data_IF_232064770694
#
_entry.id   IF_232064770694
#
_cell.length_a   1.000
_cell.length_b   1.000
_cell.length_c   1.000
_cell.angle_alpha   90.00
_cell.angle_beta   90.00
_cell.angle_gamma   90.00
#
_symmetry.space_group_name_H-M   'P 1'
#
loop_
_entity.id
_entity.type
_entity.pdbx_description
1 polymer ?
#
# COMPACT_ATOMS: atom_id res chain seq x y z
N UNK A 1 15.25 -12.32 -7.36
CA UNK A 1 13.87 -12.35 -7.76
C UNK A 1 13.17 -11.82 -6.30
N UNK A 2 12.14 -10.87 -6.97
CA UNK A 2 11.19 -10.55 -5.33
C UNK A 2 9.71 -10.96 -5.89
N UNK A 3 8.90 -11.61 -5.05
CA UNK A 3 7.82 -11.17 -5.12
C UNK A 3 6.75 -11.25 -4.17
N UNK A 4 5.40 -11.01 -4.37
CA UNK A 4 4.61 -10.20 -3.44
C UNK A 4 3.58 -11.53 -3.14
N UNK A 5 2.73 -11.59 -2.04
CA UNK A 5 1.44 -12.77 -1.59
C UNK A 5 0.59 -12.45 -2.18
N UNK A 6 -0.36 -12.80 -2.92
CA UNK A 6 -1.67 -12.53 -3.56
C UNK A 6 -2.61 -12.20 -2.12
N UNK A 7 -2.61 -12.84 -0.98
CA UNK A 7 -3.25 -12.97 -0.12
C UNK A 7 -2.68 -11.51 1.48
N UNK A 8 -1.83 -11.78 1.59
CA UNK A 8 -1.05 -10.62 2.60
C UNK A 8 -0.65 -9.75 2.02
N UNK A 9 -0.27 -9.41 0.73
CA UNK A 9 0.54 -8.20 -0.09
C UNK A 9 1.76 -8.03 0.31
N UNK A 10 2.13 -8.93 1.16
CA UNK A 10 3.75 -8.78 1.59
C UNK A 10 5.12 -9.36 0.27
N UNK A 11 5.91 -8.56 -0.13
CA UNK A 11 7.58 -9.02 -0.59
C UNK A 11 8.17 -9.91 0.30
N UNK A 12 8.89 -10.73 -0.66
CA UNK A 12 9.43 -11.85 0.04
C UNK A 12 10.28 -12.71 -1.25
N UNK A 13 11.81 -13.16 -1.17
CA UNK A 13 12.44 -13.61 -1.67
C UNK A 13 12.73 -14.96 -1.76
N UNK A 14 11.47 -15.40 -1.34
CA UNK A 14 11.19 -16.80 -1.12
C UNK A 14 9.87 -17.10 -2.23
N UNK A 15 10.10 -18.32 -2.65
CA UNK A 15 8.70 -19.35 -3.28
C UNK A 15 7.76 -19.22 -2.31
N UNK A 16 7.51 -18.76 -1.20
CA UNK A 16 6.46 -19.20 -0.73
C UNK A 16 6.34 -18.17 0.72
N UNK A 17 5.41 -17.86 1.10
CA UNK A 17 4.90 -16.76 1.95
C UNK A 17 4.85 -17.35 3.67
N UNK A 18 5.86 -17.12 4.10
CA UNK A 18 5.84 -17.29 5.70
C UNK A 18 4.67 -16.84 6.70
N UNK A 19 4.27 -15.99 6.11
CA UNK A 19 3.13 -15.23 7.12
C UNK A 19 1.44 -15.79 6.59
N UNK A 20 1.28 -16.51 5.68
CA UNK A 20 0.22 -16.84 5.00
C UNK A 20 0.29 -18.45 5.68
N UNK A 21 1.32 -19.23 5.51
CA UNK A 21 1.56 -20.71 6.13
C UNK A 21 1.09 -21.49 5.36
N UNK A 22 2.00 -22.69 4.94
CA UNK A 22 1.55 -24.00 5.29
C UNK A 22 2.98 -24.75 6.04
N UNK A 23 2.72 -25.35 6.65
CA UNK A 23 3.73 -25.54 8.01
C UNK A 23 5.11 -27.09 7.44
N UNK A 24 4.90 -27.31 6.55
CA UNK A 24 5.79 -28.27 5.58
C UNK A 24 6.54 -27.79 4.13
N UNK A 25 7.03 -27.24 4.30
CA UNK A 25 7.95 -27.31 2.57
C UNK A 25 8.39 -28.45 2.44
N UNK A 26 7.96 -29.52 2.45
CA UNK A 26 8.63 -31.18 2.05
C UNK A 26 7.53 -31.80 1.85
N UNK A 27 6.04 -31.32 1.58
CA UNK A 27 4.93 -31.89 1.28
C UNK A 27 4.03 -30.90 0.42
N UNK A 28 4.60 -29.86 -0.04
CA UNK A 28 3.97 -28.91 -0.88
C UNK A 28 4.03 -29.63 -2.21
N UNK A 29 3.30 -29.45 -3.20
CA UNK A 29 3.09 -30.02 -4.34
C UNK A 29 3.45 -28.42 -5.58
N UNK A 30 4.13 -28.97 -6.48
CA UNK A 30 4.58 -27.64 -7.16
C UNK A 30 3.56 -26.46 -7.37
N UNK A 31 2.63 -26.80 -7.55
CA UNK A 31 1.41 -25.88 -7.13
C UNK A 31 1.12 -25.03 -6.26
N UNK A 32 1.49 -24.78 -5.48
CA UNK A 32 1.72 -23.69 -3.94
C UNK A 32 2.41 -22.63 -4.24
N UNK A 33 2.66 -22.59 -6.16
CA UNK A 33 3.40 -21.33 -6.55
C UNK A 33 2.66 -20.36 -6.47
N UNK A 34 0.87 -21.04 -6.64
CA UNK A 34 0.02 -20.37 -6.65
C UNK A 34 -0.49 -19.05 -6.21
N UNK A 35 0.13 -18.96 -4.84
CA UNK A 35 -0.41 -17.79 -4.06
C UNK A 35 1.13 -16.46 -4.40
N UNK A 36 2.15 -16.40 -5.02
CA UNK A 36 3.19 -15.74 -5.01
C UNK A 36 2.91 -14.95 -6.56
N UNK A 37 3.03 -13.71 -6.71
CA UNK A 37 3.27 -12.90 -7.82
C UNK A 37 4.33 -12.60 -7.98
N UNK A 38 5.32 -12.67 -9.08
CA UNK A 38 7.12 -12.46 -9.55
C UNK A 38 6.62 -10.78 -9.86
N UNK A 39 7.76 -9.97 -9.44
CA UNK A 39 7.59 -8.50 -10.35
C UNK A 39 8.21 -8.37 -11.40
N UNK A 40 8.75 -10.07 -12.20
CA UNK A 40 9.03 -10.14 -13.87
C UNK A 40 8.20 -11.21 -14.06
N UNK A 41 7.65 -11.10 -15.22
CA UNK A 41 6.58 -12.30 -15.84
C UNK A 41 8.07 -13.30 -16.16
N UNK A 42 9.09 -13.27 -16.21
CA UNK A 42 9.86 -14.75 -16.98
C UNK A 42 10.08 -15.81 -15.40
N UNK A 43 9.47 -14.77 -14.27
CA UNK A 43 9.44 -16.10 -12.73
C UNK A 43 8.24 -16.87 -13.26
N UNK A 44 7.28 -16.32 -14.04
CA UNK A 44 6.07 -17.67 -14.04
C UNK A 44 6.31 -18.81 -14.09
N UNK A 45 5.64 -20.27 -13.22
CA UNK A 45 6.15 -21.42 -13.23
C UNK A 45 5.54 -21.85 -15.10
N UNK A 46 5.02 -21.23 -15.61
CA UNK A 46 4.35 -21.25 -17.00
C UNK A 46 5.49 -21.55 -18.32
N UNK A 47 7.12 -20.60 -17.41
CA UNK A 47 7.55 -20.28 -18.56
C UNK A 47 8.87 -21.35 -17.79
N UNK A 48 8.74 -22.22 -16.99
CA UNK A 48 9.87 -22.89 -16.57
C UNK A 48 10.30 -24.32 -16.76
N UNK A 49 10.83 -25.00 -17.14
CA UNK A 49 11.20 -26.50 -17.29
C UNK A 49 10.38 -27.39 -16.23
N UNK A 50 9.59 -28.08 -15.84
CA UNK A 50 9.38 -29.49 -15.12
C UNK A 50 9.73 -30.52 -15.38
N UNK A 51 10.60 -31.61 -14.73
CA UNK A 51 10.99 -32.41 -14.91
C UNK A 51 10.10 -33.75 -15.26
N UNK A 52 9.64 -34.75 -16.05
CA UNK A 52 9.12 -35.36 -16.45
C UNK A 52 9.55 -37.18 -15.82
N UNK A 53 10.68 -36.79 -15.36
CA UNK A 53 11.55 -38.27 -14.68
C UNK A 53 12.73 -38.45 -15.84
N UNK A 54 13.82 -39.14 -15.22
CA UNK A 54 14.83 -39.42 -16.19
C UNK A 54 15.03 -39.51 -17.58
N UNK A 55 13.93 -40.81 -18.04
CA UNK A 55 14.03 -41.43 -19.28
C UNK A 55 13.36 -40.48 -20.44
N UNK A 56 12.22 -39.80 -19.72
CA UNK A 56 11.20 -39.28 -20.73
C UNK A 56 12.26 -37.51 -20.74
N UNK A 57 12.98 -36.84 -19.74
CA UNK A 57 14.13 -36.21 -20.49
C UNK A 57 14.98 -35.86 -20.93
N UNK A 58 15.72 -37.05 -21.00
CA UNK A 58 16.93 -37.48 -22.27
C UNK A 58 16.34 -37.17 -23.32
N UNK A 59 15.00 -37.76 -24.15
CA UNK A 59 14.62 -38.03 -25.45
C UNK A 59 14.05 -36.60 -25.95
N UNK A 60 13.51 -35.90 -24.93
CA UNK A 60 12.59 -34.43 -25.26
C UNK A 60 12.84 -33.03 -24.73
N UNK A 61 13.40 -32.73 -23.54
CA UNK A 61 13.77 -31.36 -22.64
C UNK A 61 14.19 -30.34 -23.50
N UNK A 62 15.07 -31.08 -24.43
CA UNK A 62 15.95 -29.56 -25.73
C UNK A 62 14.54 -29.69 -26.44
N UNK A 63 14.08 -29.98 -26.67
CA UNK A 63 12.77 -29.56 -27.82
C UNK A 63 11.76 -28.68 -27.02
N UNK A 64 11.37 -29.51 -25.41
CA UNK A 64 10.44 -28.78 -24.65
C UNK A 64 10.59 -26.93 -24.26
N UNK A 65 12.46 -27.48 -23.60
CA UNK A 65 12.77 -25.83 -23.75
C UNK A 65 12.64 -25.13 -24.27
N UNK A 66 12.97 -25.19 -25.48
CA UNK A 66 13.29 -24.25 -26.86
C UNK A 66 11.99 -23.56 -27.19
N UNK A 67 10.58 -24.64 -26.82
CA UNK A 67 9.57 -23.62 -26.79
C UNK A 67 8.81 -23.02 -25.92
N UNK A 68 9.03 -23.69 -24.94
CA UNK A 68 8.68 -22.71 -23.30
C UNK A 68 9.64 -21.35 -23.87
N UNK A 69 10.94 -21.29 -24.34
CA UNK A 69 11.95 -19.87 -24.65
C UNK A 69 11.25 -19.23 -25.66
N UNK A 70 10.65 -19.68 -26.66
CA UNK A 70 9.50 -19.01 -27.66
C UNK A 70 8.64 -18.52 -27.14
N UNK A 71 7.89 -19.14 -26.44
CA UNK A 71 6.58 -18.78 -25.89
C UNK A 71 7.27 -17.77 -24.53
N UNK A 72 7.97 -17.63 -23.65
CA UNK A 72 8.39 -16.96 -23.00
C UNK A 72 8.86 -15.74 -23.78
N UNK A 73 9.38 -15.52 -25.01
CA UNK A 73 9.82 -14.73 -25.43
C UNK A 73 9.04 -13.54 -25.98
N UNK A 74 8.13 -14.40 -26.54
CA UNK A 74 6.80 -13.73 -27.86
C UNK A 74 5.96 -13.38 -26.08
N UNK A 75 5.71 -13.67 -25.12
CA UNK A 75 4.67 -12.79 -23.95
C UNK A 75 5.59 -11.94 -23.48
N UNK A 76 7.01 -11.84 -23.30
CA UNK A 76 7.68 -10.83 -22.63
C UNK A 76 7.71 -9.34 -23.46
N UNK A 77 7.84 -9.87 -24.81
CA UNK A 77 7.89 -8.79 -25.83
C UNK A 77 6.62 -8.53 -26.34
N UNK A 78 5.66 -9.11 -26.16
CA UNK A 78 3.71 -8.26 -26.23
C UNK A 78 3.65 -7.64 -25.22
N UNK A 79 4.05 -8.33 -23.50
CA UNK A 79 3.60 -7.56 -22.66
C UNK A 79 4.73 -6.60 -22.31
N UNK A 80 6.02 -6.00 -23.12
CA UNK A 80 6.39 -5.24 -22.38
C UNK A 80 5.65 -3.82 -23.65
N UNK A 81 5.33 -4.64 -24.63
CA UNK A 81 4.96 -3.08 -25.68
C UNK A 81 3.36 -2.72 -25.40
N UNK A 82 2.68 -3.88 -24.65
CA UNK A 82 1.18 -3.56 -24.20
C UNK A 82 1.10 -2.95 -22.51
N UNK A 83 1.58 -3.75 -21.59
CA UNK A 83 2.05 -2.99 -20.26
C UNK A 83 1.61 -1.71 -19.79
N UNK A 84 1.80 -0.67 -20.82
CA UNK A 84 1.10 0.73 -20.93
C UNK A 84 0.94 0.89 -22.21
N UNK A 85 -0.02 1.01 -23.06
CA UNK A 85 -1.51 2.05 -21.91
C UNK A 85 -2.43 0.44 -21.47
N UNK A 86 -2.16 -0.39 -21.84
CA UNK A 86 -3.55 -1.06 -22.05
C UNK A 86 -3.93 -2.22 -20.51
N UNK A 87 -2.45 -2.87 -19.96
CA UNK A 87 -2.86 -3.45 -18.48
C UNK A 87 -3.14 -2.18 -17.29
N UNK A 88 -2.21 -1.28 -17.40
CA UNK A 88 -2.45 0.09 -16.05
C UNK A 88 -3.76 0.37 -16.51
N UNK A 89 -3.95 0.95 -17.88
CA UNK A 89 -5.38 1.55 -18.20
C UNK A 89 -6.57 0.34 -17.73
N UNK A 90 -6.46 -0.81 -17.80
CA UNK A 90 -7.49 -1.12 -17.59
C UNK A 90 -7.52 -1.66 -15.81
N UNK A 91 -6.21 -1.62 -14.92
CA UNK A 91 -6.26 -1.59 -13.98
C UNK A 91 -6.74 -0.23 -13.38
N UNK A 92 -6.61 0.91 -13.57
CA UNK A 92 -7.33 2.27 -13.65
C UNK A 92 -8.73 2.71 -13.67
N UNK A 93 -9.25 1.84 -14.72
CA UNK A 93 -10.58 2.37 -15.55
C UNK A 93 -11.28 1.24 -14.81
N UNK A 94 -11.44 -0.03 -14.05
CA UNK A 94 -12.42 -0.68 -14.01
C UNK A 94 -12.56 -0.93 -12.63
N UNK A 95 -13.38 -1.41 -11.97
CA UNK A 95 -13.97 -1.60 -10.65
C UNK A 95 -14.04 -2.63 -10.54
N UNK A 96 -13.22 -3.67 -10.81
CA UNK A 96 -13.41 -5.07 -10.70
C UNK A 96 -11.53 -5.38 -9.94
N UNK A 97 -11.77 -6.09 -8.61
CA UNK A 97 -10.22 -6.17 -8.32
C UNK A 97 -9.24 -6.98 -9.09
N UNK A 98 -8.47 -7.12 -9.21
CA UNK A 98 -7.76 -8.52 -9.60
C UNK A 98 -7.61 -9.61 -8.36
N UNK A 99 -8.52 -10.31 -9.15
CA UNK A 99 -8.53 -11.49 -7.89
C UNK A 99 -10.08 -11.94 -7.06
N UNK A 100 -10.98 -11.44 -7.88
CA UNK A 100 -12.71 -11.31 -7.95
C UNK A 100 -12.87 -12.95 -8.57
N UNK A 101 -12.51 -14.09 -8.05
CA UNK A 101 -13.06 -15.38 -8.60
C UNK A 101 -14.60 -15.50 -9.13
N UNK A 102 -15.04 -15.19 -10.33
CA UNK A 102 -16.91 -15.20 -10.13
C UNK A 102 -16.66 -15.29 -11.90
N UNK A 103 -17.49 -16.23 -12.17
CA UNK A 103 -17.49 -16.78 -13.37
C UNK A 103 -17.28 -16.28 -15.07
N UNK A 104 -15.85 -16.07 -14.94
CA UNK A 104 -15.18 -16.26 -16.29
C UNK A 104 -15.28 -17.23 -17.25
N UNK A 105 -16.15 -17.23 -18.61
CA UNK A 105 -15.87 -18.63 -19.15
C UNK A 105 -14.44 -18.96 -19.22
N UNK A 106 -14.04 -20.17 -19.65
CA UNK A 106 -13.30 -20.75 -19.65
C UNK A 106 -12.22 -20.49 -20.99
N UNK A 107 -13.18 -20.65 -22.23
CA UNK A 107 -12.63 -20.37 -23.25
C UNK A 107 -12.90 -19.03 -23.82
N UNK A 108 -12.51 -18.39 -24.89
CA UNK A 108 -12.46 -17.08 -25.18
C UNK A 108 -14.02 -16.60 -26.74
N UNK A 109 -14.35 -15.72 -26.98
CA UNK A 109 -15.36 -15.61 -27.64
C UNK A 109 -16.67 -15.29 -27.32
N UNK A 110 -17.40 -15.46 -28.52
CA UNK A 110 -18.77 -15.44 -28.20
C UNK A 110 -20.19 -15.91 -28.05
N UNK A 111 -20.49 -15.70 -27.00
CA UNK A 111 -21.85 -16.67 -26.28
C UNK A 111 -23.38 -16.02 -26.37
N UNK A 112 -24.09 -17.05 -26.90
CA UNK A 112 -25.49 -17.07 -26.89
C UNK A 112 -26.01 -16.11 -25.87
N UNK A 113 -25.47 -15.79 -24.47
CA UNK A 113 -26.13 -15.22 -23.61
C UNK A 113 -25.43 -13.50 -23.36
N UNK A 114 -25.44 -13.25 -24.26
CA UNK A 114 -24.84 -11.95 -25.24
C UNK A 114 -23.88 -11.38 -23.69
N UNK A 115 -23.82 -11.56 -22.51
CA UNK A 115 -23.61 -11.22 -21.36
C UNK A 115 -21.62 -11.42 -21.32
N UNK A 116 -21.17 -10.37 -20.78
CA UNK A 116 -19.36 -10.48 -20.71
C UNK A 116 -18.93 -9.82 -19.98
N UNK A 117 -17.76 -10.27 -18.82
CA UNK A 117 -17.20 -9.32 -17.88
C UNK A 117 -16.16 -8.46 -18.15
N UNK A 118 -16.09 -7.01 -17.87
CA UNK A 118 -14.52 -6.27 -18.32
C UNK A 118 -13.50 -6.60 -18.72
N UNK A 119 -13.23 -8.10 -18.01
CA UNK A 119 -12.69 -8.84 -17.75
C UNK A 119 -12.13 -10.08 -18.97
N UNK A 120 -13.34 -10.29 -19.16
CA UNK A 120 -13.14 -11.58 -20.90
C UNK A 120 -13.09 -10.40 -21.81
N UNK A 121 -13.88 -9.00 -21.79
CA UNK A 121 -13.27 -8.33 -23.06
C UNK A 121 -12.06 -8.06 -22.66
N UNK A 122 -11.53 -7.65 -22.21
CA UNK A 122 -9.78 -7.53 -21.76
C UNK A 122 -9.08 -8.37 -23.11
N UNK A 123 -9.64 -9.76 -22.26
CA UNK A 123 -9.03 -10.77 -22.69
C UNK A 123 -8.85 -11.10 -24.62
N UNK A 124 -10.32 -10.48 -24.51
CA UNK A 124 -10.43 -10.77 -26.11
C UNK A 124 -9.82 -9.49 -26.67
N UNK A 125 -9.85 -8.41 -26.58
CA UNK A 125 -8.65 -7.04 -26.85
C UNK A 125 -7.39 -7.54 -27.07
N UNK A 126 -6.81 -8.60 -26.05
CA UNK A 126 -5.18 -8.09 -25.93
C UNK A 126 -5.15 -10.00 -27.56
N UNK A 127 -6.38 -10.54 -27.38
CA UNK A 127 -6.21 -11.86 -28.17
C UNK A 127 -5.99 -11.26 -29.88
N UNK A 128 -7.43 -10.31 -29.98
CA UNK A 128 -6.88 -9.59 -31.00
C UNK A 128 -5.69 -8.54 -31.60
N UNK A 129 -5.41 -8.20 -30.43
CA UNK A 129 -3.79 -7.55 -30.72
C UNK A 129 -2.46 -8.33 -30.71
N UNK A 130 -2.81 -9.67 -31.19
CA UNK A 130 -1.81 -10.90 -31.06
C UNK A 130 -1.22 -11.69 -29.80
N UNK A 131 -2.49 -11.00 -28.98
CA UNK A 131 -2.03 -12.25 -27.50
C UNK A 131 -2.51 -13.51 -27.94
N UNK A 132 -2.44 -14.26 -28.65
CA UNK A 132 -3.01 -15.31 -28.94
C UNK A 132 -2.55 -16.47 -27.84
N UNK A 133 -1.55 -16.68 -27.11
CA UNK A 133 -0.69 -17.46 -26.07
C UNK A 133 -2.16 -17.38 -25.01
N UNK A 134 -2.81 -16.19 -24.90
CA UNK A 134 -3.80 -16.12 -23.96
C UNK A 134 -5.23 -17.22 -24.43
N UNK A 135 -5.19 -17.90 -25.20
CA UNK A 135 -6.52 -18.57 -25.88
C UNK A 135 -5.66 -20.62 -25.01
N UNK A 136 -4.85 -20.49 -24.85
CA UNK A 136 -4.20 -21.62 -24.30
C UNK A 136 -3.84 -21.42 -22.61
N UNK A 137 -2.99 -20.21 -22.31
CA UNK A 137 -3.02 -20.55 -20.82
C UNK A 137 -3.90 -19.53 -20.51
N UNK A 138 -5.12 -19.82 -19.93
CA UNK A 138 -6.54 -18.55 -19.53
C UNK A 138 -6.21 -18.19 -18.39
N UNK A 139 -5.10 -18.91 -17.11
CA UNK A 139 -4.82 -17.89 -16.27
C UNK A 139 -3.73 -16.80 -16.36
N UNK A 140 -3.05 -16.73 -17.38
CA UNK A 140 -1.86 -15.78 -17.89
C UNK A 140 -2.12 -14.23 -17.95
N UNK A 141 -3.58 -13.92 -18.33
CA UNK A 141 -3.98 -12.79 -18.02
C UNK A 141 -3.69 -12.01 -16.43
N UNK A 142 -4.43 -12.94 -15.58
CA UNK A 142 -4.42 -12.76 -14.37
C UNK A 142 -3.19 -12.23 -13.63
N UNK A 143 -2.10 -13.69 -13.98
CA UNK A 143 -0.75 -13.16 -13.77
C UNK A 143 0.00 -11.98 -14.05
N UNK A 144 -0.48 -12.18 -15.48
CA UNK A 144 0.53 -10.42 -16.37
C UNK A 144 -0.39 -9.00 -15.35
N UNK A 145 -1.72 -8.96 -15.12
CA UNK A 145 -2.12 -8.56 -14.53
C UNK A 145 -1.79 -7.73 -13.07
N UNK A 146 -1.23 -9.10 -12.40
CA UNK A 146 -0.79 -9.24 -11.25
C UNK A 146 0.53 -8.74 -11.07
N UNK A 147 0.97 -8.85 -12.17
CA UNK A 147 2.46 -8.44 -11.78
C UNK A 147 2.25 -6.75 -12.05
N UNK A 148 1.52 -6.41 -13.25
CA UNK A 148 1.09 -5.08 -13.47
C UNK A 148 1.10 -4.19 -11.98
N UNK A 149 -0.01 -4.55 -11.62
CA UNK A 149 0.16 -3.90 -10.29
C UNK A 149 0.65 -4.00 -9.25
N UNK A 150 2.01 -5.02 -9.20
CA UNK A 150 3.16 -5.37 -8.41
C UNK A 150 4.23 -4.52 -9.00
N UNK A 151 4.07 -3.79 -10.15
CA UNK A 151 5.04 -3.29 -10.38
C UNK A 151 4.69 -1.79 -9.91
N UNK A 152 3.46 -1.56 -10.48
CA UNK A 152 2.93 0.37 -10.03
C UNK A 152 3.47 0.02 -8.33
N UNK A 153 3.14 -0.67 -7.58
CA UNK A 153 3.57 -0.86 -6.08
C UNK A 153 5.52 -0.66 -5.86
N UNK A 154 5.85 -1.19 -6.64
CA UNK A 154 7.16 -1.30 -6.22
C UNK A 154 7.75 0.21 -7.23
N UNK A 155 7.28 0.79 -8.05
CA UNK A 155 7.21 2.36 -8.80
C UNK A 155 7.14 3.52 -8.11
N UNK A 156 6.08 3.21 -7.31
CA UNK A 156 5.95 4.30 -6.03
C UNK A 156 6.80 4.21 -4.96
N UNK A 157 7.38 2.89 -4.47
CA UNK A 157 7.99 2.54 -3.35
C UNK A 157 9.45 3.09 -3.94
N UNK A 158 9.69 2.88 -4.79
CA UNK A 158 11.16 3.47 -5.12
C UNK A 158 11.50 4.93 -5.09
N UNK A 159 10.48 5.58 -6.17
CA UNK A 159 10.73 6.79 -5.68
C UNK A 159 10.43 7.09 -4.47
N UNK A 160 9.69 6.64 -3.48
CA UNK A 160 9.99 7.40 -2.02
C UNK A 160 11.62 7.08 -1.84
N UNK A 161 11.41 5.71 -1.92
CA UNK A 161 12.52 5.09 -0.63
C UNK A 161 14.02 5.76 -1.13
N UNK A 162 14.26 6.55 -2.35
CA UNK A 162 14.85 7.29 -2.94
C UNK A 162 15.95 8.04 -2.60
N UNK A 163 15.12 8.92 -1.52
CA UNK A 163 15.48 10.22 -0.54
C UNK A 163 16.10 9.49 0.30
N UNK A 164 16.19 8.55 1.23
CA UNK A 164 16.67 7.89 2.04
C UNK A 164 18.02 6.84 2.06
N UNK A 165 18.26 6.91 0.78
CA UNK A 165 19.58 6.22 0.38
C UNK A 165 20.83 6.74 0.84
N UNK A 166 21.45 6.63 1.75
CA UNK A 166 22.95 7.27 2.49
C UNK A 166 23.67 6.46 2.01
N UNK A 167 25.58 6.97 2.27
CA UNK A 167 26.47 6.08 2.29
C UNK A 167 26.71 4.70 2.69
N UNK A 168 25.75 4.81 4.13
CA UNK A 168 25.91 3.51 4.69
C UNK A 168 24.24 2.79 4.55
N UNK A 169 24.39 1.24 5.01
CA UNK A 169 22.75 0.68 4.96
C UNK A 169 22.32 1.03 6.56
N UNK A 170 22.84 1.21 7.65
CA UNK A 170 22.54 1.77 9.08
C UNK A 170 21.79 3.18 8.91
N UNK A 171 22.36 3.98 7.84
CA UNK A 171 22.01 4.97 8.32
C UNK A 171 20.86 5.54 6.94
N UNK A 172 20.85 4.32 6.15
CA UNK A 172 19.20 4.20 4.92
C UNK A 172 18.40 4.05 5.47
N UNK A 173 18.71 2.70 6.44
CA UNK A 173 17.48 2.20 7.17
C UNK A 173 17.15 3.10 8.23
N UNK A 174 17.51 3.96 8.98
CA UNK A 174 17.15 4.69 10.20
C UNK A 174 16.17 6.19 9.05
N UNK A 175 16.99 6.51 8.34
CA UNK A 175 16.45 7.55 7.21
C UNK A 175 14.77 6.85 7.13
N UNK A 176 14.65 6.04 6.32
CA UNK A 176 13.55 5.27 5.91
C UNK A 176 12.37 5.05 6.98
N UNK A 177 13.02 4.35 8.26
CA UNK A 177 12.16 3.94 9.16
C UNK A 177 11.74 4.90 10.16
N UNK A 178 12.40 6.07 10.03
CA UNK A 178 11.45 7.23 10.89
C UNK A 178 10.29 8.01 10.14
N UNK A 179 10.44 7.77 8.77
CA UNK A 179 9.23 8.19 8.15
C UNK A 179 8.44 7.11 8.05
N UNK A 180 8.84 5.72 7.45
CA UNK A 180 8.00 4.35 7.30
C UNK A 180 7.44 4.03 8.84
N UNK A 181 7.92 4.23 9.62
CA UNK A 181 6.82 3.70 10.73
C UNK A 181 7.35 2.51 11.20
N UNK A 182 6.36 1.49 11.43
CA UNK A 182 5.66 -0.03 11.65
C UNK A 182 5.89 -0.64 9.85
N UNK A 183 5.56 -0.24 9.19
CA UNK A 183 5.37 -0.41 7.97
C UNK A 183 6.58 -1.04 7.08
N UNK A 184 7.97 -0.69 7.48
CA UNK A 184 9.28 -1.53 7.51
C UNK A 184 8.87 -2.74 7.35
N UNK A 185 8.77 -3.13 8.00
CA UNK A 185 8.31 -4.81 8.44
C UNK A 185 7.68 -5.59 7.08
N UNK A 186 6.69 -4.82 6.91
CA UNK A 186 6.35 -5.61 5.28
C UNK A 186 6.88 -5.26 4.33
N UNK A 187 7.18 -4.23 3.99
CA UNK A 187 8.35 -3.45 3.01
C UNK A 187 9.85 -3.82 3.15
N UNK A 188 10.65 -4.16 3.88
CA UNK A 188 11.99 -4.59 3.90
C UNK A 188 12.22 -5.23 2.51
N UNK A 189 12.02 -6.51 1.97
CA UNK A 189 12.23 -6.80 0.99
C UNK A 189 12.19 -5.73 -0.17
N UNK A 190 11.17 -4.91 -0.29
CA UNK A 190 11.37 -3.84 -1.20
C UNK A 190 12.06 -3.11 -1.22
N UNK A 191 12.80 -2.95 0.41
CA UNK A 191 13.70 -1.82 0.40
C UNK A 191 15.44 -2.51 -0.31
N UNK A 192 15.45 -3.78 0.31
CA UNK A 192 16.13 -4.99 0.03
C UNK A 192 16.67 -4.77 -1.65
N UNK A 193 15.23 -5.22 -2.44
CA UNK A 193 15.35 -4.63 -4.28
C UNK A 193 15.90 -4.15 -4.60
N UNK A 194 14.95 -2.66 -4.11
CA UNK A 194 15.92 -1.02 -4.53
C UNK A 194 17.27 -1.18 -4.34
N UNK A 195 17.79 -1.46 -3.47
CA UNK A 195 19.63 -1.35 -3.20
C UNK A 195 20.12 -2.26 -4.34
N UNK A 196 19.73 -3.53 -4.72
CA UNK A 196 20.31 -4.23 -5.64
C UNK A 196 19.64 -3.70 -7.09
N UNK A 197 18.68 -3.32 -7.39
CA UNK A 197 18.16 -2.81 -8.60
C UNK A 197 19.13 -1.62 -8.67
N UNK A 198 19.13 -1.09 -7.79
CA UNK A 198 20.30 0.55 -7.79
C UNK A 198 21.78 0.67 -8.34
N UNK A 199 21.60 -0.51 -8.06
CA UNK A 199 23.12 -1.02 -7.52
C UNK A 199 24.18 -0.18 -6.33
N UNK A 200 23.20 0.19 -4.94
CA UNK A 200 23.64 0.99 -4.31
C UNK A 200 24.55 0.28 -3.39
N UNK A 201 25.67 -0.08 -3.71
CA UNK A 201 26.50 -0.41 -2.78
C UNK A 201 26.24 -0.09 -1.49
N UNK A 202 26.15 -1.61 -0.51
CA UNK A 202 26.59 -1.27 0.78
C UNK A 202 27.10 -2.39 1.25
N UNK A 203 28.90 -1.76 2.19
CA UNK A 203 29.48 -2.95 3.17
C UNK A 203 28.54 -3.95 3.62
N UNK A 204 28.92 -5.28 3.58
CA UNK A 204 28.57 -6.22 4.10
C UNK A 204 27.54 -6.93 3.67
N UNK A 205 26.16 -6.33 2.68
CA UNK A 205 25.47 -6.71 2.20
C UNK A 205 25.25 -7.44 0.47
N UNK A 206 25.53 -9.10 0.70
CA UNK A 206 25.82 -9.05 -0.66
C UNK A 206 24.49 -9.97 -1.71
N UNK A 207 24.33 -9.38 -2.28
CA UNK A 207 23.14 -10.04 -3.00
C UNK A 207 23.13 -11.59 -4.00
N UNK A 208 22.56 -12.17 -4.10
CA UNK A 208 23.01 -13.20 -5.15
C UNK A 208 22.94 -12.93 -6.46
N UNK A 209 24.12 -13.36 -7.14
CA UNK A 209 24.01 -12.66 -8.74
C UNK A 209 22.87 -14.25 -9.53
N UNK A 210 22.64 -15.16 -9.20
CA UNK A 210 21.92 -16.04 -9.25
C UNK A 210 21.04 -15.85 -9.70
N UNK A 211 20.16 -14.74 -8.62
CA UNK A 211 18.93 -14.58 -8.29
C UNK A 211 17.69 -13.44 -9.37
N UNK A 212 18.78 -13.44 -10.61
CA UNK A 212 18.26 -12.80 -11.81
C UNK A 212 17.58 -13.40 -12.68
N UNK A 213 18.41 -14.73 -12.99
CA UNK A 213 18.23 -15.60 -13.58
C UNK A 213 17.63 -16.60 -13.35
N UNK A 214 17.53 -17.36 -12.40
CA UNK A 214 17.54 -18.63 -11.80
C UNK A 214 16.52 -18.66 -10.94
N UNK A 215 15.37 -19.15 -10.85
CA UNK A 215 13.86 -19.44 -10.71
C UNK A 215 14.45 -20.25 -9.24
N UNK A 216 13.88 -20.24 -7.94
CA UNK A 216 13.74 -20.56 -6.43
C UNK A 216 15.21 -19.98 -6.26
N UNK A 217 15.91 -19.32 -6.57
CA UNK A 217 17.07 -19.01 -5.89
C UNK A 217 16.54 -16.99 -5.18
N UNK A 218 16.27 -17.28 -3.93
CA UNK A 218 16.62 -15.80 -2.93
C UNK A 218 17.65 -15.07 -3.42
N UNK A 219 17.49 -13.67 -3.90
CA UNK A 219 17.92 -12.80 -3.89
C UNK A 219 19.06 -12.72 -2.57
N UNK A 220 18.50 -12.55 -1.18
CA UNK A 220 18.72 -12.37 -0.20
C UNK A 220 19.29 -13.95 0.53
N UNK A 221 19.66 -14.67 1.16
CA UNK A 221 19.43 -15.85 2.12
C UNK A 221 18.87 -15.38 3.27
N UNK A 222 17.53 -15.83 3.70
CA UNK A 222 16.98 -15.92 4.95
C UNK A 222 17.64 -15.70 5.98
N UNK A 223 18.79 -16.16 6.68
CA UNK A 223 19.17 -15.83 7.35
C UNK A 223 20.06 -13.90 7.20
N UNK A 224 20.43 -13.42 6.48
CA UNK A 224 20.43 -12.34 5.99
C UNK A 224 19.06 -11.35 6.40
N UNK A 225 18.35 -11.95 5.40
CA UNK A 225 17.22 -11.03 5.39
C UNK A 225 16.64 -11.14 6.81
N UNK A 226 16.61 -11.95 7.49
CA UNK A 226 16.28 -11.95 9.60
C UNK A 226 17.44 -11.05 10.21
N UNK A 227 18.55 -11.15 9.95
CA UNK A 227 19.57 -10.20 10.24
C UNK A 227 19.43 -8.66 10.00
N UNK A 228 19.24 -8.52 8.68
CA UNK A 228 18.33 -6.87 8.22
C UNK A 228 17.15 -6.93 9.14
N UNK A 229 16.27 -7.50 9.35
CA UNK A 229 15.12 -7.56 10.33
C UNK A 229 15.49 -6.53 11.59
N UNK A 230 16.11 -7.89 11.98
CA UNK A 230 16.71 -7.10 13.58
C UNK A 230 17.67 -6.01 13.58
N UNK A 231 18.45 -5.70 12.69
CA UNK A 231 19.04 -3.80 12.57
C UNK A 231 17.61 -3.06 12.49
N UNK A 232 16.59 -3.33 11.47
CA UNK A 232 15.43 -2.45 11.55
C UNK A 232 14.63 -2.57 12.74
N UNK A 233 14.44 -3.39 13.63
CA UNK A 233 13.95 -3.49 15.06
C UNK A 233 14.70 -2.55 16.14
N UNK A 234 15.94 -2.84 15.89
CA UNK A 234 17.10 -1.95 16.86
C UNK A 234 16.78 -0.48 16.70
N UNK A 235 17.07 -0.21 15.39
CA UNK A 235 16.99 1.14 15.18
C UNK A 235 15.37 1.96 14.97
N UNK A 236 14.72 0.61 15.20
CA UNK A 236 13.49 1.68 15.19
C UNK A 236 12.92 1.45 16.88
N UNK A 237 13.57 0.60 17.41
CA UNK A 237 14.20 0.82 19.15
C UNK A 237 14.44 2.14 19.44
N UNK A 238 15.23 2.59 18.56
CA UNK A 238 16.38 3.70 19.08
C UNK A 238 15.84 4.89 18.84
N UNK A 239 14.64 4.79 18.18
CA UNK A 239 14.01 6.38 17.33
C UNK A 239 13.01 6.07 18.41
N UNK A 240 12.35 5.40 19.32
CA UNK A 240 11.38 4.90 20.38
C UNK A 240 11.93 5.51 21.30
N UNK A 241 12.67 5.34 21.91
CA UNK A 241 13.81 5.61 22.74
C UNK A 241 14.17 7.41 23.08
N UNK A 242 14.71 7.56 21.58
CA UNK A 242 15.18 9.40 21.73
C UNK A 242 13.92 10.17 21.44
N UNK A 243 12.86 9.39 20.77
CA UNK A 243 11.65 10.37 20.86
C UNK A 243 11.00 10.45 22.30
N UNK A 244 10.72 8.94 23.03
CA UNK A 244 10.37 9.29 24.59
C UNK A 244 11.30 10.39 25.18
N UNK A 245 12.71 10.21 25.33
CA UNK A 245 13.65 10.92 26.06
C UNK A 245 13.34 12.17 25.82
N UNK A 246 12.90 12.70 24.28
CA UNK A 246 13.00 14.18 23.97
C UNK A 246 11.39 14.56 24.63
N UNK A 247 10.57 13.70 24.70
CA UNK A 247 9.21 13.74 25.12
C UNK A 247 8.95 14.07 27.03
N UNK A 248 10.15 13.57 27.59
CA UNK A 248 9.98 13.99 29.01
C UNK A 248 10.91 14.77 29.38
N UNK A 249 12.09 15.34 28.69
CA UNK A 249 12.83 16.69 28.48
C UNK A 249 11.92 17.56 28.54
N UNK A 250 11.27 17.23 27.52
CA UNK A 250 10.25 18.79 26.28
C UNK A 250 9.00 18.76 26.97
N UNK A 251 8.58 17.80 27.94
CA UNK A 251 7.17 18.07 28.12
C UNK A 251 6.69 19.10 28.82
N UNK A 252 6.04 20.06 28.12
CA UNK A 252 5.08 21.12 28.64
C UNK A 252 3.95 21.25 29.48
N UNK A 253 3.46 20.39 30.44
CA UNK A 253 1.97 19.98 30.96
C UNK A 253 0.71 21.44 30.76
N UNK A 254 1.61 22.48 30.63
CA UNK A 254 0.70 23.45 30.45
C UNK A 254 0.10 23.59 28.98
N UNK A 255 0.99 22.60 27.79
CA UNK A 255 0.42 23.00 26.17
C UNK A 255 0.26 21.70 26.15
N UNK A 256 0.12 20.45 26.42
CA UNK A 256 -0.23 19.21 26.53
C UNK A 256 -2.30 19.38 26.28
N UNK A 257 -2.44 19.35 25.03
CA UNK A 257 -4.36 19.24 25.35
C UNK A 257 -4.28 17.92 25.39
N UNK A 258 -5.58 18.06 26.59
CA UNK A 258 -5.87 16.78 27.05
C UNK A 258 -7.50 16.68 26.04
N UNK A 259 -8.28 15.53 26.37
CA UNK A 259 -9.82 15.70 25.61
C UNK A 259 -10.50 16.38 27.02
N UNK A 260 -10.15 16.63 28.05
CA UNK A 260 -10.71 17.52 28.63
C UNK A 260 -10.86 19.07 28.17
N UNK A 261 -9.52 19.39 28.18
CA UNK A 261 -9.70 20.67 27.71
C UNK A 261 -10.91 20.70 26.29
N UNK A 262 -10.80 19.97 25.47
CA UNK A 262 -11.81 19.91 24.10
C UNK A 262 -12.63 19.68 24.28
N UNK A 263 -13.42 18.96 25.11
CA UNK A 263 -15.17 19.25 25.83
C UNK A 263 -15.55 19.70 26.89
N UNK A 264 -14.00 20.93 27.23
CA UNK A 264 -14.66 22.34 27.45
C UNK A 264 -14.67 23.10 27.02
N UNK A 265 -14.48 23.06 25.29
CA UNK A 265 -14.17 24.16 24.07
C UNK A 265 -15.62 23.96 23.73
N UNK A 266 -16.66 25.67 23.31
CA UNK A 266 -17.55 25.60 22.41
C UNK A 266 -17.62 25.26 20.80
N UNK A 267 -18.35 25.20 20.37
CA UNK A 267 -18.05 24.97 18.88
C UNK A 267 -17.32 25.53 18.26
N UNK A 268 -17.16 26.96 18.04
CA UNK A 268 -16.46 27.81 17.10
C UNK A 268 -14.89 27.39 17.92
N UNK A 269 -14.83 27.12 18.94
CA UNK A 269 -13.54 26.76 19.69
C UNK A 269 -12.61 25.60 19.36
N UNK A 270 -13.61 24.66 19.25
CA UNK A 270 -13.71 23.49 19.05
C UNK A 270 -13.29 23.43 17.10
N UNK A 271 -13.96 24.25 16.24
CA UNK A 271 -13.74 24.53 15.17
C UNK A 271 -12.40 25.04 14.73
N UNK A 272 -11.41 25.98 15.46
CA UNK A 272 -10.50 26.70 15.21
C UNK A 272 -9.78 25.51 15.80
N UNK A 273 -9.47 24.63 16.91
CA UNK A 273 -9.33 23.83 17.42
C UNK A 273 -8.44 22.51 16.37
N UNK A 274 -9.86 21.82 15.64
CA UNK A 274 -9.24 21.64 14.30
C UNK A 274 -8.43 21.63 13.51
N UNK A 275 -8.95 23.27 13.01
CA UNK A 275 -7.85 23.50 11.86
C UNK A 275 -6.42 23.74 12.45
N UNK A 276 -6.00 23.79 13.54
CA UNK A 276 -4.44 23.80 14.33
C UNK A 276 -3.99 22.31 14.23
N UNK A 277 -4.95 21.37 14.74
CA UNK A 277 -4.42 20.42 14.47
C UNK A 277 -4.38 19.49 13.15
N UNK A 278 -5.16 19.52 12.69
CA UNK A 278 -4.74 19.69 10.82
C UNK A 278 -3.62 19.71 9.98
N UNK A 279 -3.47 21.37 10.40
CA UNK A 279 -2.58 22.10 10.00
C UNK A 279 -1.14 21.16 10.77
N UNK A 280 -0.88 21.23 12.13
CA UNK A 280 0.49 20.88 12.75
C UNK A 280 0.42 19.47 12.04
N UNK A 281 -0.19 18.57 12.07
CA UNK A 281 -0.18 16.88 11.77
C UNK A 281 -0.08 16.91 10.13
N UNK A 282 0.41 17.99 9.28
CA UNK A 282 0.50 18.25 8.02
C UNK A 282 -0.42 17.93 6.68
N UNK A 283 -1.66 18.54 6.91
CA UNK A 283 -2.59 18.93 5.91
C UNK A 283 -2.56 20.32 5.86
N UNK A 284 -2.89 21.06 4.53
CA UNK A 284 -3.13 22.35 4.22
C UNK A 284 -4.71 22.47 4.28
N UNK A 285 -4.88 23.37 5.11
CA UNK A 285 -6.86 23.74 6.17
C UNK A 285 -6.52 24.97 5.50
N UNK A 286 -8.13 25.11 5.07
CA UNK A 286 -8.59 26.09 4.70
C UNK A 286 -9.97 26.55 5.26
N UNK A 287 -10.33 27.28 6.05
CA UNK A 287 -11.20 27.52 6.84
C UNK A 287 -12.50 28.39 5.76
N UNK A 288 -14.10 28.19 6.44
CA UNK A 288 -15.35 28.52 5.70
C UNK A 288 -15.32 29.95 6.24
N UNK A 289 -16.12 30.44 5.08
CA UNK A 289 -16.53 31.89 5.66
C UNK A 289 -17.84 31.42 6.38
N UNK A 290 -17.61 32.25 7.89
CA UNK A 290 -18.30 32.12 9.50
C UNK A 290 -20.38 32.21 9.06
N UNK A 291 -20.58 32.45 7.65
CA UNK A 291 -21.60 32.50 7.35
C UNK A 291 -22.26 32.05 6.23
N UNK A 292 -23.39 30.90 6.13
CA UNK A 292 -24.04 30.32 5.08
C UNK A 292 -23.60 28.87 4.35
N UNK A 293 -22.30 28.33 5.52
CA UNK A 293 -21.99 27.24 5.69
C UNK A 293 -23.12 25.70 5.30
N UNK A 294 -22.55 25.33 4.25
CA UNK A 294 -24.04 24.36 3.70
C UNK A 294 -23.28 22.86 4.24
N UNK A 295 -23.04 23.19 6.00
CA UNK A 295 -22.67 21.79 6.71
C UNK A 295 -21.28 21.85 6.50
N UNK A 296 -20.12 22.73 5.98
CA UNK A 296 -19.06 22.13 6.31
C UNK A 296 -18.18 23.49 6.74
N UNK A 297 -17.26 22.87 7.99
CA UNK A 297 -17.09 23.78 8.85
C UNK A 297 -15.22 24.37 8.35
N UNK A 298 -14.82 22.94 8.13
CA UNK A 298 -13.38 22.94 7.51
C UNK A 298 -12.86 22.18 5.53
N UNK A 299 -12.04 22.67 5.42
CA UNK A 299 -11.63 22.26 4.07
C UNK A 299 -10.53 21.81 4.58
N UNK A 300 -10.00 20.51 4.14
CA UNK A 300 -8.26 19.98 4.30
C UNK A 300 -7.79 19.31 2.94
N UNK A 301 -6.91 19.67 2.75
CA UNK A 301 -6.06 19.10 1.76
C UNK A 301 -4.85 18.37 1.71
N UNK A 302 -4.72 17.54 1.61
CA UNK A 302 -3.31 16.10 1.83
C UNK A 302 -3.29 15.06 0.82
N UNK A 303 -1.90 15.14 0.17
CA UNK A 303 -1.78 14.04 -1.28
C UNK A 303 -2.50 14.25 -2.47
N UNK A 304 -3.10 15.55 -2.66
CA UNK A 304 -4.01 16.04 -3.83
C UNK A 304 -5.67 15.71 -3.37
N UNK A 305 -5.67 15.19 -2.61
CA UNK A 305 -7.27 14.97 -2.34
C UNK A 305 -7.77 15.75 -1.46
N UNK A 306 -9.04 16.66 -1.70
CA UNK A 306 -9.69 17.25 -1.02
C UNK A 306 -10.62 16.74 -0.04
N UNK A 307 -11.04 17.05 1.02
CA UNK A 307 -12.37 16.57 2.17
C UNK A 307 -13.02 17.96 2.64
N UNK A 308 -14.22 17.75 2.54
CA UNK A 308 -15.08 18.40 3.64
C UNK A 308 -15.23 18.22 5.23
N UNK A 309 -15.18 18.77 6.09
CA UNK A 309 -15.28 18.64 7.59
C UNK A 309 -15.98 19.25 8.29
N UNK A 310 -16.82 18.47 8.53
CA UNK A 310 -18.25 18.74 9.42
C UNK A 310 -17.83 18.46 11.23
N UNK A 311 -17.67 19.28 12.30
CA UNK A 311 -17.30 18.93 13.38
C UNK A 311 -18.58 19.50 14.29
N UNK A 312 -18.70 18.21 15.52
CA UNK A 312 -19.74 18.45 15.88
C UNK A 312 -19.06 18.33 17.82
N UNK A 313 -19.33 19.35 18.51
CA UNK A 313 -18.44 19.49 19.92
C UNK A 313 -19.93 19.65 20.36
N UNK A 314 -20.26 18.02 21.12
CA UNK A 314 -21.45 17.64 21.89
C UNK A 314 -21.26 17.01 22.97
N UNK A 315 -22.26 17.46 24.20
CA UNK A 315 -22.60 16.62 25.13
C UNK A 315 -23.12 14.78 25.09
N UNK A 316 -23.84 14.93 24.13
CA UNK A 316 -24.51 13.82 23.98
C UNK A 316 -23.92 12.92 22.68
N UNK A 317 -24.57 11.78 22.16
CA UNK A 317 -24.36 11.39 20.96
C UNK A 317 -24.72 11.80 19.56
N UNK A 318 -23.77 11.97 18.46
CA UNK A 318 -24.12 12.54 17.46
C UNK A 318 -24.97 11.45 16.12
N UNK A 319 -26.22 12.35 15.32
CA UNK A 319 -26.92 11.48 14.84
C UNK A 319 -27.15 11.52 13.53
N UNK A 320 -27.38 11.17 12.99
CA UNK A 320 -27.46 11.43 11.03
C UNK A 320 -27.73 12.62 10.57
N UNK A 321 -27.92 14.07 11.16
CA UNK A 321 -28.05 14.87 10.63
C UNK A 321 -26.88 15.29 10.37
N UNK A 322 -25.44 15.26 11.23
CA UNK A 322 -24.54 15.73 10.84
C UNK A 322 -23.85 14.88 9.79
N UNK A 323 -23.60 13.73 9.49
CA UNK A 323 -23.82 13.01 8.32
C UNK A 323 -24.33 13.61 6.97
N UNK A 324 -25.69 14.07 7.32
CA UNK A 324 -26.17 14.34 6.02
C UNK A 324 -25.76 15.76 5.41
N UNK A 325 -25.56 16.45 6.58
CA UNK A 325 -24.65 17.73 6.54
C UNK A 325 -23.04 17.42 5.53
N UNK A 326 -22.42 16.57 6.08
CA UNK A 326 -21.10 16.66 5.36
C UNK A 326 -21.68 15.76 4.10
N UNK A 327 -22.18 14.99 3.73
CA UNK A 327 -22.95 14.65 2.71
C UNK A 327 -23.46 15.87 1.38
N UNK A 328 -23.94 16.02 1.74
CA UNK A 328 -24.77 17.49 1.24
C UNK A 328 -23.19 18.33 1.03
N UNK A 329 -22.59 19.10 1.85
CA UNK A 329 -21.25 19.87 1.71
C UNK A 329 -20.22 19.26 0.67
N UNK A 330 -19.79 17.53 1.13
CA UNK A 330 -19.11 17.35 -0.46
C UNK A 330 -19.90 17.82 -1.78
N UNK A 331 -20.74 17.12 -2.00
CA UNK A 331 -21.82 17.24 -3.02
C UNK A 331 -21.78 18.67 -3.99
N UNK A 332 -21.81 19.66 -2.61
CA UNK A 332 -21.83 21.09 -3.49
C UNK A 332 -20.65 21.67 -3.38
N UNK A 333 -19.67 21.46 -2.71
CA UNK A 333 -18.16 21.72 -3.10
C UNK A 333 -17.37 21.10 -3.77
N UNK A 334 -17.83 19.59 -3.92
CA UNK A 334 -16.95 19.08 -5.27
C UNK A 334 -16.00 18.19 -4.88
N UNK A 335 -15.79 18.06 -3.33
CA UNK A 335 -14.80 17.57 -2.62
C UNK A 335 -14.60 16.03 -2.65
N UNK A 336 -13.70 15.51 -2.97
CA UNK A 336 -13.24 13.46 -2.98
C UNK A 336 -13.69 12.94 -1.99
N UNK A 337 -13.78 13.37 -0.80
CA UNK A 337 -14.25 12.95 0.71
C UNK A 337 -14.93 13.78 1.81
N UNK A 338 -15.72 12.54 2.38
CA UNK A 338 -16.39 14.19 3.93
C UNK A 338 -15.71 13.06 5.06
N UNK A 339 -15.95 14.14 6.21
CA UNK A 339 -15.60 13.80 7.55
C UNK A 339 -16.49 14.24 8.37
N UNK A 340 -16.79 13.51 9.49
CA UNK A 340 -17.36 14.25 10.69
C UNK A 340 -16.68 14.01 11.72
N UNK A 341 -15.90 14.96 12.52
CA UNK A 341 -15.13 14.90 13.79
C UNK A 341 -15.90 15.47 15.16
N UNK A 342 -16.11 15.09 16.06
CA UNK A 342 -16.86 14.61 17.02
C UNK A 342 -16.27 14.64 18.21
N UNK A 343 -16.27 15.34 19.76
CA UNK A 343 -15.78 14.85 20.55
C UNK A 343 -15.98 13.48 21.82
N UNK A 344 -17.22 13.31 20.93
CA UNK A 344 -17.93 12.50 21.46
C UNK A 344 -18.69 11.09 20.85
N UNK A 345 -19.38 10.42 20.21
CA UNK A 345 -19.71 8.96 20.07
C UNK A 345 -20.73 9.35 19.07
N UNK A 346 -20.96 8.76 17.93
CA UNK A 346 -21.96 8.20 16.92
C UNK A 346 -23.35 7.41 17.25
N UNK A 347 -24.32 7.97 17.08
CA UNK A 347 -25.32 6.56 17.15
C UNK A 347 -25.35 5.95 16.21
N UNK A 348 -25.76 4.47 16.22
CA UNK A 348 -25.88 3.15 15.37
C UNK A 348 -26.56 3.74 14.32
N UNK A 349 -27.25 4.57 13.87
CA UNK A 349 -27.88 4.37 12.95
C UNK A 349 -27.17 5.80 12.24
N UNK A 350 -26.54 6.39 12.99
CA UNK A 350 -25.50 7.62 12.08
C UNK A 350 -24.20 6.86 11.32
N UNK A 351 -23.90 5.73 12.02
CA UNK A 351 -22.56 4.88 11.69
C UNK A 351 -22.96 4.43 10.51
N UNK A 352 -24.76 3.41 10.36
CA UNK A 352 -24.77 2.94 9.35
C UNK A 352 -24.80 3.79 7.73
N UNK A 353 -25.46 5.07 7.88
CA UNK A 353 -25.99 6.13 7.21
C UNK A 353 -24.16 6.34 6.36
N UNK A 354 -22.83 6.72 7.43
CA UNK A 354 -22.03 7.37 6.99
C UNK A 354 -21.25 5.71 6.39
N UNK A 355 -21.29 4.49 6.71
CA UNK A 355 -20.99 3.30 5.53
C UNK A 355 -21.05 3.55 4.53
N UNK A 356 -22.52 3.25 4.18
CA UNK A 356 -23.48 3.67 3.22
C UNK A 356 -22.84 5.12 2.18
N UNK A 357 -22.66 6.22 2.86
CA UNK A 357 -22.49 7.39 2.39
C UNK A 357 -20.88 7.60 1.76
N UNK A 358 -20.38 6.13 2.50
CA UNK A 358 -18.91 6.60 2.53
C UNK A 358 -18.26 7.99 3.17
N UNK A 359 -19.06 8.32 4.56
CA UNK A 359 -18.36 9.42 5.41
C UNK A 359 -17.44 9.11 6.25
N UNK A 360 -16.86 9.72 6.70
CA UNK A 360 -15.23 8.98 7.59
C UNK A 360 -16.18 9.57 8.69
N UNK A 361 -16.25 8.55 9.70
CA UNK A 361 -16.24 9.29 11.36
C UNK A 361 -15.29 9.38 12.36
N UNK A 362 -15.00 10.18 12.53
CA UNK A 362 -13.90 10.60 14.14
C UNK A 362 -14.55 10.49 15.34
N UNK A 363 -14.53 10.07 15.78
CA UNK A 363 -15.19 9.36 17.14
C UNK A 363 -14.44 10.32 18.22
N UNK A 364 -14.60 9.92 19.68
CA UNK A 364 -13.99 10.35 20.74
C UNK A 364 -12.37 9.48 20.96
N UNK A 365 -13.28 8.54 20.16
CA UNK A 365 -11.49 7.39 20.69
C UNK A 365 -10.34 8.17 19.10
N UNK A 366 -11.57 8.10 18.14
CA UNK A 366 -11.09 8.49 16.90
C UNK A 366 -9.77 9.78 17.11
N UNK A 367 -10.43 10.75 18.08
CA UNK A 367 -10.09 12.54 18.19
C UNK A 367 -8.89 12.32 18.91
N UNK A 368 -8.76 11.61 20.13
CA UNK A 368 -7.28 11.32 21.05
C UNK A 368 -6.31 10.43 20.46
N UNK A 369 -6.52 9.66 19.11
CA UNK A 369 -5.31 9.18 18.21
C UNK A 369 -4.67 10.53 17.33
N UNK A 370 -5.38 12.06 16.77
CA UNK A 370 -5.55 13.16 16.47
C UNK A 370 -4.98 14.08 17.36
N UNK A 371 -5.13 13.92 18.95
CA UNK A 371 -4.70 14.61 19.99
C UNK A 371 -2.94 14.15 20.07
N UNK A 372 -3.00 12.68 20.21
CA UNK A 372 -1.53 12.46 20.63
C UNK A 372 -0.53 12.48 19.19
N UNK A 373 -1.14 12.56 17.82
CA UNK A 373 -0.21 12.38 16.93
C UNK A 373 0.32 14.35 16.99
N UNK A 374 -0.76 15.25 17.51
CA UNK A 374 -0.68 16.51 17.68
C UNK A 374 0.38 17.63 19.05
N UNK A 375 -0.10 16.52 20.19
CA UNK A 375 0.94 16.89 21.13
C UNK A 375 2.55 16.20 21.16
N UNK A 376 2.76 15.23 20.15
CA UNK A 376 3.62 14.99 19.94
C UNK A 376 4.63 15.91 18.59
N UNK A 377 3.78 16.31 17.76
CA UNK A 377 4.24 17.21 16.89
C UNK A 377 4.71 18.92 17.78
N UNK A 378 4.18 19.02 18.86
CA UNK A 378 4.19 20.38 19.19
C UNK A 378 5.75 19.98 20.07
N UNK A 379 6.05 18.88 20.88
CA UNK A 379 6.65 18.75 21.42
C UNK A 379 8.49 18.77 20.12
N UNK A 380 8.43 18.24 19.36
CA UNK A 380 9.46 18.28 18.12
C UNK A 380 9.45 20.20 17.62
N UNK A 381 8.27 20.27 17.95
CA UNK A 381 8.58 22.64 17.55
C UNK A 381 9.12 23.04 18.64
N UNK A 382 8.46 22.79 19.71
CA UNK A 382 9.28 23.11 20.80
C UNK A 382 10.33 23.05 21.03
N UNK A 383 11.41 21.48 20.69
CA UNK A 383 12.82 21.30 20.45
C UNK A 383 13.62 22.11 19.53
N UNK A 384 12.70 22.55 18.24
CA UNK A 384 13.05 23.11 17.05
C UNK A 384 13.68 24.83 17.79
N UNK A 385 12.53 25.13 18.51
CA UNK A 385 12.66 26.46 19.02
C UNK A 385 13.62 26.90 19.63
N UNK A 386 13.40 26.13 20.62
CA UNK A 386 14.72 25.78 21.70
C UNK A 386 16.15 25.97 21.58
N UNK A 387 16.52 25.11 20.19
CA UNK A 387 17.67 25.15 19.55
C UNK A 387 17.87 26.13 18.57
N UNK A 388 17.31 27.00 18.28
CA UNK A 388 17.37 28.05 17.37
C UNK A 388 17.57 29.25 18.55
N UNK A 389 17.09 29.52 19.44
CA UNK A 389 17.19 30.39 20.53
C UNK A 389 18.71 30.24 21.59
N UNK A 390 19.32 28.77 21.26
CA UNK A 390 20.42 28.69 21.97
C UNK A 390 21.20 28.56 21.34
N UNK A 391 21.46 28.95 19.48
CA UNK A 391 22.53 28.74 18.48
C UNK A 391 22.66 30.72 18.47
#
# INVERSE_FOLDING_TARGET
MIYQCNHCHRSTFETYCSQCGSADAASIPPQAQQGLTPLDPSFYPDFQYQSKGFLKDIWGKKKEQAQLNDLLNNVLRKYSELKQPYFTNFIHTTRDPVGAGGDEAAVPGARMNGIYSERELFREVLIRRGFDELEQLPTLLDKLLLTTAFNSVYAGFSREVSRHIKSDLASSLRSWIEEAGTTFRADLALFYYYLWESDASSPGLQFNPQAATTTGVPLLPVQTFQSGLGLCEEIYFDILVERLGSQLEHFNPNRFITMYLVDAMDGFQFEAFLVEIFQTIGYDVRETQKTADQGADLFVTRFGKTMVIQAKNYSGSVGNAAVQQAISAKAFYGCDEAMVVTNSYYTKSAKELAATAVVRLVDRAGLQTYLDDYNQKLIEVFQAEAEAEGA
#
